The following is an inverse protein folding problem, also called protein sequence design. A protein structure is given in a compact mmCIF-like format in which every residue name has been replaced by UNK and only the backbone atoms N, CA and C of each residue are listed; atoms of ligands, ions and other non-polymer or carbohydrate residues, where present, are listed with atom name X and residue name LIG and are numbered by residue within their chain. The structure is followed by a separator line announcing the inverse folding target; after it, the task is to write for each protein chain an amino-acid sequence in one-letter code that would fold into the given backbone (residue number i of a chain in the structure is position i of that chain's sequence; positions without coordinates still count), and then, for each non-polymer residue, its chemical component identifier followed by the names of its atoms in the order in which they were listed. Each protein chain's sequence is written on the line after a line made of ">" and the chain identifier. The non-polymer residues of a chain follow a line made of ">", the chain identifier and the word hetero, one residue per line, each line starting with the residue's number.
data_IF_923159907592
#
_entry.id   IF_923159907592
#
_cell.length_a   1.000
_cell.length_b   1.000
_cell.length_c   1.000
_cell.angle_alpha   90.00
_cell.angle_beta   90.00
_cell.angle_gamma   90.00
#
_symmetry.space_group_name_H-M   'P 1'
#
loop_
_entity.id
_entity.type
_entity.pdbx_description
1 polymer ?
#
# COMPACT_ATOMS: atom_id res chain seq x y z
N UNK A 1 14.86 -13.10 -15.22
CA UNK A 1 16.30 -11.98 -15.38
C UNK A 1 17.03 -12.31 -14.32
N UNK A 2 18.13 -11.97 -14.20
CA UNK A 2 19.24 -12.00 -13.10
C UNK A 2 18.35 -10.99 -12.21
N UNK A 3 18.17 -11.77 -11.01
CA UNK A 3 17.82 -11.60 -9.69
C UNK A 3 18.46 -9.82 -9.34
N UNK A 4 17.98 -8.41 -9.29
CA UNK A 4 18.29 -7.60 -8.61
C UNK A 4 19.00 -7.69 -7.47
N UNK A 5 20.47 -7.65 -7.50
CA UNK A 5 21.11 -7.06 -6.23
C UNK A 5 20.85 -6.26 -5.29
N UNK A 6 20.07 -6.02 -5.19
CA UNK A 6 19.29 -5.23 -3.49
C UNK A 6 19.77 -5.93 -2.25
N UNK A 7 20.03 -5.18 -1.46
CA UNK A 7 19.92 -5.32 -0.10
C UNK A 7 18.93 -6.42 0.57
N UNK A 8 19.87 -7.16 1.30
CA UNK A 8 18.52 -7.94 2.08
C UNK A 8 17.25 -6.98 2.84
N UNK A 9 17.93 -6.16 3.10
CA UNK A 9 17.36 -5.00 4.02
C UNK A 9 17.84 -3.94 3.76
N UNK A 10 16.56 -2.83 4.15
CA UNK A 10 16.70 -1.29 3.42
C UNK A 10 15.82 -0.62 4.35
N UNK A 11 16.87 0.37 5.43
CA UNK A 11 16.75 0.73 6.73
C UNK A 11 15.80 2.16 6.46
N UNK A 12 14.86 2.33 6.76
CA UNK A 12 13.85 3.55 7.14
C UNK A 12 14.17 3.94 8.34
N UNK A 13 15.38 4.85 8.19
CA UNK A 13 15.96 5.54 10.18
C UNK A 13 15.31 7.00 10.15
N UNK A 14 15.18 7.46 9.14
CA UNK A 14 14.10 9.15 9.32
C UNK A 14 13.76 9.33 8.02
N UNK A 15 12.89 10.12 8.03
CA UNK A 15 11.99 10.76 6.39
C UNK A 15 13.22 11.46 5.66
N UNK A 16 13.55 10.58 4.46
CA UNK A 16 14.41 11.54 3.58
C UNK A 16 13.84 12.58 2.45
N UNK A 17 12.62 12.40 2.71
CA UNK A 17 12.06 13.17 1.34
C UNK A 17 12.20 12.50 0.02
N UNK A 18 12.84 11.66 -0.17
CA UNK A 18 13.23 11.21 -1.61
C UNK A 18 12.53 9.95 -1.10
N UNK A 19 11.76 10.11 -2.95
CA UNK A 19 11.29 8.26 -2.95
C UNK A 19 11.97 7.82 -3.63
N UNK A 20 12.37 6.59 -3.10
CA UNK A 20 13.19 5.56 -3.47
C UNK A 20 12.73 4.22 -4.03
N UNK A 21 13.21 3.42 -5.30
CA UNK A 21 12.26 3.08 -6.20
C UNK A 21 13.85 1.95 -7.00
N UNK A 22 13.36 1.25 -7.31
CA UNK A 22 13.88 0.23 -8.47
C UNK A 22 13.56 0.80 -9.78
N UNK A 23 14.60 0.73 -10.95
CA UNK A 23 14.20 0.87 -12.26
C UNK A 23 12.63 0.70 -12.67
N UNK A 24 12.10 1.39 -13.19
CA UNK A 24 10.58 0.74 -13.42
C UNK A 24 10.10 0.28 -14.43
N UNK A 25 11.00 0.08 -15.77
CA UNK A 25 11.55 -0.15 -16.56
C UNK A 25 12.05 -1.47 -17.01
N UNK A 26 12.69 -2.24 -15.85
CA UNK A 26 13.58 -2.94 -16.17
C UNK A 26 13.14 -3.72 -15.34
N UNK A 27 12.27 -3.72 -13.81
CA UNK A 27 12.10 -4.46 -12.44
C UNK A 27 9.99 -4.78 -12.95
N UNK A 28 10.43 -5.86 -12.73
CA UNK A 28 8.85 -6.57 -13.14
C UNK A 28 7.97 -6.00 -11.78
N UNK A 29 6.70 -5.77 -11.54
CA UNK A 29 5.73 -6.02 -10.36
C UNK A 29 5.61 -6.62 -8.95
N UNK A 30 6.12 -7.91 -9.10
CA UNK A 30 6.75 -8.99 -8.56
C UNK A 30 8.15 -8.22 -7.57
N UNK A 31 8.62 -8.48 -8.56
CA UNK A 31 10.33 -8.02 -7.82
C UNK A 31 10.17 -6.42 -7.56
N UNK A 32 9.07 -5.51 -7.76
CA UNK A 32 9.19 -3.88 -7.52
C UNK A 32 8.34 -4.26 -5.96
N UNK A 33 7.29 -4.69 -5.94
CA UNK A 33 6.75 -5.00 -4.63
C UNK A 33 7.92 -5.87 -3.35
N UNK A 34 8.86 -6.84 -3.98
CA UNK A 34 9.84 -7.30 -3.38
C UNK A 34 10.95 -6.31 -2.60
N UNK A 35 11.27 -5.18 -3.76
CA UNK A 35 12.23 -4.19 -3.05
C UNK A 35 11.36 -3.40 -1.87
N UNK A 36 10.36 -3.29 -2.42
CA UNK A 36 9.71 -2.51 -1.13
C UNK A 36 8.88 -3.37 0.38
N UNK A 37 9.40 -4.77 -0.01
CA UNK A 37 9.44 -5.57 1.23
C UNK A 37 9.89 -5.63 1.72
N UNK A 38 11.34 -5.25 1.37
CA UNK A 38 12.83 -5.40 2.22
C UNK A 38 12.91 -4.11 2.94
N UNK A 39 12.29 -3.06 2.73
CA UNK A 39 11.62 -1.81 3.65
C UNK A 39 12.08 -2.21 5.51
N UNK A 40 12.42 -1.82 6.09
CA UNK A 40 12.48 -1.73 7.77
C UNK A 40 12.46 -0.79 8.55
N UNK A 41 11.23 -0.73 9.19
CA UNK A 41 10.99 0.88 10.29
C UNK A 41 12.45 0.77 11.12
N UNK A 42 12.16 2.51 11.08
CA UNK A 42 13.19 2.87 12.33
C UNK A 42 12.69 1.88 14.09
N UNK A 43 14.10 1.23 14.63
CA UNK A 43 13.83 -0.31 15.55
C UNK A 43 13.35 0.79 16.97
N UNK A 44 13.09 2.03 17.05
CA UNK A 44 12.62 2.97 17.88
C UNK A 44 11.37 3.66 17.04
N UNK A 45 10.91 3.23 15.78
CA UNK A 45 9.50 3.98 15.32
C UNK A 45 8.49 4.17 16.47
N UNK A 46 7.76 4.91 16.32
CA UNK A 46 6.45 5.54 16.90
C UNK A 46 5.70 4.08 16.62
N UNK A 47 4.80 3.77 17.65
CA UNK A 47 3.88 2.71 17.16
C UNK A 47 2.47 2.62 16.05
N UNK A 48 2.15 4.43 15.94
CA UNK A 48 1.47 3.97 15.00
C UNK A 48 1.89 4.22 13.25
N UNK A 49 3.09 4.37 13.41
CA UNK A 49 4.26 4.54 12.21
C UNK A 49 4.75 3.16 11.70
N UNK A 50 5.42 2.68 12.63
CA UNK A 50 5.42 1.18 12.84
C UNK A 50 4.22 -0.02 12.10
N UNK A 51 2.90 0.20 12.60
CA UNK A 51 1.72 -0.37 12.65
C UNK A 51 1.29 -0.02 11.07
N UNK A 52 1.14 1.08 10.41
CA UNK A 52 1.05 1.08 8.94
C UNK A 52 2.02 0.68 8.08
N UNK A 53 3.49 0.98 8.71
CA UNK A 53 4.32 0.12 8.07
C UNK A 53 4.43 -0.69 7.14
N UNK A 54 3.98 -1.69 8.58
CA UNK A 54 3.90 -3.62 8.72
C UNK A 54 2.70 -3.87 8.08
N UNK A 55 1.59 -3.30 8.20
CA UNK A 55 0.40 -3.07 7.61
C UNK A 55 0.56 -3.59 6.23
N UNK A 56 0.90 -2.17 5.66
CA UNK A 56 0.70 -2.00 3.92
C UNK A 56 2.19 -2.97 3.32
N UNK A 57 2.87 -3.56 3.71
CA UNK A 57 4.55 -4.50 3.09
C UNK A 57 3.44 -5.69 3.07
N UNK A 58 2.51 -5.98 4.24
CA UNK A 58 1.44 -7.39 3.89
C UNK A 58 0.55 -7.05 3.36
N UNK A 59 -0.17 -6.47 3.21
CA UNK A 59 -1.23 -6.27 2.49
C UNK A 59 -0.56 -5.99 0.42
N UNK A 60 0.24 -5.36 0.58
CA UNK A 60 1.27 -4.98 -0.76
C UNK A 60 1.47 -6.51 -1.44
N UNK A 61 2.54 -7.25 -0.29
CA UNK A 61 2.60 -8.96 -0.72
C UNK A 61 1.47 -9.93 -1.13
N UNK A 62 0.14 -9.86 -0.36
CA UNK A 62 -0.69 -10.62 -0.50
C UNK A 62 -1.72 -10.28 -1.29
N UNK A 63 -1.51 -9.18 -1.96
CA UNK A 63 -2.18 -8.41 -3.12
C UNK A 63 -1.65 -9.01 -4.61
N UNK A 64 0.20 -8.54 -4.76
CA UNK A 64 0.65 -8.98 -5.52
C UNK A 64 0.61 -10.62 -5.96
N UNK A 65 0.32 -11.47 -4.65
CA UNK A 65 0.52 -12.99 -5.06
C UNK A 65 -0.94 -13.37 -4.91
N UNK A 66 -1.84 -12.46 -5.24
CA UNK A 66 -3.65 -13.08 -5.09
C UNK A 66 -3.33 -13.99 -6.76
N UNK A 67 -4.43 -15.09 -6.81
CA UNK A 67 -4.52 -15.06 -8.10
C UNK A 67 -4.78 -14.25 -9.58
N UNK A 68 -5.50 -13.33 -8.93
CA UNK A 68 -5.91 -11.85 -10.09
C UNK A 68 -4.84 -11.19 -10.84
N UNK A 69 -3.38 -11.12 -10.06
CA UNK A 69 -2.24 -10.83 -10.37
C UNK A 69 -2.10 -11.21 -11.20
N UNK A 70 -2.19 -12.85 -11.40
CA UNK A 70 -1.32 -13.61 -12.67
C UNK A 70 -1.09 -12.95 -14.11
N UNK A 71 -1.47 -12.40 -14.48
CA UNK A 71 -1.35 -11.94 -15.82
C UNK A 71 -0.81 -10.43 -16.06
N UNK A 72 -0.59 -9.68 -14.69
CA UNK A 72 0.58 -8.88 -14.44
C UNK A 72 1.85 -8.74 -13.66
N UNK A 73 1.89 -10.00 -12.56
CA UNK A 73 3.29 -9.99 -12.15
C UNK A 73 4.44 -9.44 -12.61
N UNK A 74 4.77 -10.37 -13.95
CA UNK A 74 5.31 -10.68 -14.71
C UNK A 74 6.25 -9.16 -15.77
N UNK A 75 4.64 -8.16 -15.80
CA UNK A 75 5.09 -6.89 -16.36
C UNK A 75 6.04 -5.80 -16.22
N UNK A 76 6.65 -6.03 -16.80
CA UNK A 76 7.55 -4.13 -15.65
C UNK A 76 6.59 -3.26 -15.11
N UNK A 77 6.91 -2.92 -14.53
CA UNK A 77 6.38 -1.45 -13.08
C UNK A 77 5.64 -0.45 -14.78
N UNK A 78 6.55 0.26 -15.15
CA UNK A 78 6.57 0.64 -16.36
C UNK A 78 5.31 0.25 -17.23
N UNK A 79 5.03 -0.89 -17.49
CA UNK A 79 4.51 -1.52 -18.62
C UNK A 79 2.53 -1.48 -18.19
N UNK A 80 1.46 -0.92 -18.68
CA UNK A 80 0.15 -0.77 -19.19
C UNK A 80 0.01 -2.01 -18.05
N UNK A 81 -1.12 -2.63 -17.50
CA UNK A 81 -1.32 -3.57 -16.75
C UNK A 81 -2.33 -4.19 -17.61
N UNK A 82 -2.04 -5.79 -18.03
CA UNK A 82 -3.15 -6.53 -18.30
C UNK A 82 -4.54 -6.78 -18.57
N UNK A 83 -4.04 -6.98 -17.10
CA UNK A 83 -5.54 -7.11 -16.56
C UNK A 83 -5.89 -5.83 -15.23
N UNK A 84 -7.32 -5.02 -15.43
CA UNK A 84 -7.29 -3.76 -14.80
C UNK A 84 -8.31 -3.93 -13.70
N UNK A 85 -8.01 -5.20 -12.70
CA UNK A 85 -9.12 -5.53 -11.83
C UNK A 85 -8.81 -4.80 -10.30
N UNK A 86 -9.74 -4.81 -9.58
CA UNK A 86 -9.91 -4.35 -8.40
C UNK A 86 -8.49 -4.67 -7.47
N UNK A 87 -8.16 -5.64 -7.59
CA UNK A 87 -7.02 -6.51 -6.64
C UNK A 87 -5.34 -5.84 -7.25
N UNK A 88 -5.61 -5.36 -8.88
CA UNK A 88 -4.16 -4.57 -9.26
C UNK A 88 -4.57 -3.27 -9.06
N UNK A 89 -5.44 -2.51 -8.77
CA UNK A 89 -6.03 -1.10 -8.41
C UNK A 89 -5.49 -1.04 -6.16
N UNK A 90 -6.05 -1.73 -6.04
CA UNK A 90 -5.56 -2.14 -4.61
C UNK A 90 -4.28 -2.20 -4.35
N UNK A 91 -3.69 -3.10 -4.80
CA UNK A 91 -2.01 -3.32 -5.19
C UNK A 91 -1.40 -2.06 -5.27
N UNK A 92 -1.86 -1.48 -6.32
CA UNK A 92 -0.66 -0.10 -6.47
C UNK A 92 -1.18 1.05 -5.59
N UNK A 93 -2.40 1.13 -5.26
CA UNK A 93 -2.58 1.87 -4.03
C UNK A 93 -2.36 1.59 -2.63
N UNK A 94 -2.18 0.58 -2.46
CA UNK A 94 -1.23 0.17 -1.42
C UNK A 94 -0.08 0.78 -1.47
N UNK A 95 0.61 0.41 -2.36
CA UNK A 95 2.12 0.09 -2.81
C UNK A 95 2.50 1.53 -2.74
N UNK A 96 1.97 2.55 -3.26
CA UNK A 96 2.04 4.09 -3.16
C UNK A 96 1.98 4.94 -2.03
N UNK A 97 0.93 4.45 -1.38
CA UNK A 97 0.83 4.74 0.48
C UNK A 97 1.87 4.83 0.63
N UNK A 98 2.29 3.32 0.99
CA UNK A 98 3.57 2.76 1.61
C UNK A 98 4.89 3.65 1.08
N UNK A 99 4.75 4.11 -0.06
CA UNK A 99 5.86 4.92 -0.48
C UNK A 99 5.93 6.02 0.19
N UNK A 100 4.97 6.89 0.34
CA UNK A 100 4.44 8.38 0.83
C UNK A 100 4.89 7.76 2.22
N UNK A 101 4.48 6.89 2.97
CA UNK A 101 4.60 6.79 4.35
C UNK A 101 6.39 6.78 4.73
N UNK A 102 6.94 5.71 3.63
CA UNK A 102 8.27 5.40 3.90
C UNK A 102 9.57 7.00 3.69
N UNK A 103 8.81 7.43 2.90
CA UNK A 103 10.07 8.51 2.25
C UNK A 103 9.34 10.15 2.73
N UNK A 104 8.15 10.08 3.47
CA UNK A 104 8.00 11.44 3.75
C UNK A 104 7.11 11.68 5.48
N UNK A 105 7.55 10.19 5.91
CA UNK A 105 6.80 10.74 7.40
C UNK A 105 7.63 10.19 8.19
N UNK A 106 8.33 10.73 9.31
CA UNK A 106 9.12 10.72 10.53
C UNK A 106 8.80 9.43 10.58
N UNK A 107 9.33 8.64 10.95
CA UNK A 107 9.26 7.40 11.62
C UNK A 107 9.25 7.56 13.61
N UNK A 108 10.18 8.45 13.91
CA UNK A 108 9.83 8.63 15.48
C UNK A 108 8.33 9.56 15.97
N UNK A 109 8.14 10.56 15.09
CA UNK A 109 7.34 11.77 15.42
C UNK A 109 6.67 11.90 14.11
N UNK A 110 5.55 10.76 13.48
CA UNK A 110 4.91 10.96 12.67
C UNK A 110 3.74 12.18 12.31
N UNK A 111 3.32 12.75 13.89
CA UNK A 111 2.30 13.63 13.88
C UNK A 111 2.77 14.83 12.96
N UNK A 112 4.20 15.22 13.76
CA UNK A 112 4.98 16.27 12.85
C UNK A 112 4.68 16.25 11.36
N UNK A 113 4.57 15.02 10.79
CA UNK A 113 5.35 14.80 9.31
C UNK A 113 3.97 15.64 8.68
N UNK A 114 3.16 16.54 7.62
CA UNK A 114 2.18 17.01 6.77
C UNK A 114 2.04 15.94 5.87
N UNK A 115 1.91 14.97 5.62
CA UNK A 115 1.78 13.26 5.11
C UNK A 115 1.22 12.45 5.57
N UNK A 116 1.42 12.50 6.69
CA UNK A 116 0.78 10.89 7.67
C UNK A 116 -1.05 11.23 7.49
N UNK A 117 -1.37 12.38 7.97
CA UNK A 117 -2.85 12.87 7.66
C UNK A 117 -3.32 11.86 6.33
N UNK A 118 -2.60 11.98 5.46
CA UNK A 118 -2.85 11.55 4.18
C UNK A 118 -2.49 10.53 3.96
N UNK A 119 -1.60 9.51 4.39
CA UNK A 119 -1.75 8.29 4.75
C UNK A 119 -2.94 7.57 5.05
N UNK A 120 -2.91 8.09 6.60
CA UNK A 120 -3.98 7.68 7.31
C UNK A 120 -5.17 7.86 6.51
N UNK A 121 -5.63 9.01 5.99
CA UNK A 121 -6.81 8.44 5.03
C UNK A 121 -6.70 7.79 3.93
N UNK A 122 -5.96 7.97 3.36
CA UNK A 122 -5.81 6.50 2.32
C UNK A 122 -5.61 4.68 3.02
N UNK A 123 -5.27 4.76 4.32
CA UNK A 123 -5.59 3.20 4.46
C UNK A 123 -6.92 3.47 5.27
N UNK A 124 -7.53 3.94 5.84
CA UNK A 124 -9.35 4.34 6.24
C UNK A 124 -9.92 3.98 4.40
N UNK A 125 -9.50 4.83 3.36
CA UNK A 125 -9.87 4.39 2.08
C UNK A 125 -9.71 2.89 1.74
N UNK A 126 -8.20 2.26 1.72
CA UNK A 126 -7.77 1.33 1.40
C UNK A 126 -8.92 0.28 2.17
N UNK A 127 -8.94 0.31 3.30
CA UNK A 127 -9.75 -0.27 4.02
C UNK A 127 -11.05 -0.79 3.99
N UNK A 128 -12.12 0.42 3.68
CA UNK A 128 -13.77 0.40 3.20
C UNK A 128 -13.56 0.34 1.84
N UNK A 129 -12.73 0.42 0.87
CA UNK A 129 -13.01 -0.09 0.02
C UNK A 129 -12.55 -1.98 -0.23
N UNK A 130 -11.63 -2.45 0.58
CA UNK A 130 -11.00 -3.90 0.58
C UNK A 130 -12.66 -4.44 1.18
N UNK A 131 -13.46 -3.86 2.14
CA UNK A 131 -13.95 -4.84 2.93
C UNK A 131 -15.49 -4.48 2.57
N UNK A 132 -15.92 -3.86 1.85
CA UNK A 132 -17.28 -2.79 0.67
C UNK A 132 -17.65 -4.49 0.09
N UNK A 133 -18.60 -4.12 0.58
CA UNK A 133 -19.95 -5.90 -0.05
C UNK A 133 -20.46 -4.81 -0.89
N UNK A 134 -20.75 -3.73 -1.23
CA UNK A 134 -22.17 -2.91 -2.00
C UNK A 134 -20.82 -2.72 -3.03
N UNK A 135 -20.39 -2.63 -3.57
CA UNK A 135 -19.17 -3.02 -5.09
C UNK A 135 -18.93 -1.65 -5.15
N UNK A 136 -18.89 -0.73 -4.40
CA UNK A 136 -18.38 0.16 -4.39
C UNK A 136 -16.76 0.52 -5.09
N UNK A 137 -15.74 -0.09 -5.13
CA UNK A 137 -14.87 -0.31 -5.46
C UNK A 137 -14.81 -0.56 -6.93
N UNK A 138 -15.87 -1.46 -7.72
CA UNK A 138 -15.78 -1.94 -8.62
C UNK A 138 -16.78 -0.87 -9.47
N UNK A 139 -17.41 0.05 -8.98
CA UNK A 139 -17.89 1.18 -9.18
C UNK A 139 -17.58 2.22 -9.49
N UNK A 140 -16.03 2.31 -9.35
CA UNK A 140 -14.80 3.27 -8.94
C UNK A 140 -14.39 2.83 -10.20
N UNK A 141 -14.12 1.90 -10.31
CA UNK A 141 -13.07 1.22 -11.42
C UNK A 141 -13.66 1.22 -12.92
N UNK A 142 -14.60 1.11 -12.66
CA UNK A 142 -15.95 1.12 -14.12
C UNK A 142 -15.77 2.22 -14.68
N UNK A 143 -15.76 3.29 -13.84
CA UNK A 143 -15.89 4.71 -14.10
C UNK A 143 -14.37 5.18 -14.67
N UNK A 144 -13.45 4.68 -14.58
CA UNK A 144 -11.92 5.17 -14.87
C UNK A 144 -11.71 4.11 -15.89
N UNK A 145 -11.99 3.09 -16.60
CA UNK A 145 -11.57 2.11 -17.27
C UNK A 145 -11.15 0.36 -17.55
N UNK A 146 -11.49 0.35 -15.49
CA UNK A 146 -11.41 -0.88 -15.34
C UNK A 146 -12.15 -1.73 -15.69
N UNK A 147 -12.12 -2.91 -16.57
CA UNK A 147 -13.40 -4.14 -16.95
C UNK A 147 -12.94 -5.53 -16.21
N UNK A 148 -12.04 -5.86 -16.12
CA UNK A 148 -11.74 -6.99 -15.23
C UNK A 148 -12.35 -7.99 -13.89
N UNK A 149 -13.25 -7.26 -12.98
CA UNK A 149 -13.38 -7.31 -11.64
C UNK A 149 -14.26 -8.40 -12.05
N UNK A 150 -14.38 -8.77 -13.14
CA UNK A 150 -15.47 -10.15 -13.33
C UNK A 150 -15.01 -11.58 -12.20
N UNK A 151 -15.75 -11.82 -11.43
CA UNK A 151 -15.54 -13.16 -10.57
C UNK A 151 -14.19 -12.80 -9.73
N UNK A 152 -13.27 -11.70 -9.56
CA UNK A 152 -12.46 -11.17 -8.94
C UNK A 152 -13.10 -10.85 -7.33
N UNK A 153 -12.72 -11.51 -5.68
CA UNK A 153 -13.00 -10.85 -4.88
C UNK A 153 -11.52 -11.11 -4.06
N UNK A 154 -11.24 -10.06 -2.92
CA UNK A 154 -10.35 -10.30 -2.25
C UNK A 154 -10.28 -11.58 -1.18
N UNK A 155 -9.62 -11.86 -0.70
CA UNK A 155 -9.69 -12.73 0.05
C UNK A 155 -9.79 -12.58 1.44
N UNK A 156 -10.87 -14.27 2.08
CA UNK A 156 -10.69 -13.56 3.57
C UNK A 156 -9.14 -12.75 4.59
N UNK A 157 -8.03 -13.16 4.08
CA UNK A 157 -6.91 -12.68 4.26
C UNK A 157 -6.36 -11.27 4.19
N UNK A 158 -6.54 -10.75 3.13
CA UNK A 158 -6.59 -9.44 2.78
C UNK A 158 -7.71 -8.79 3.38
N UNK A 159 -8.44 -9.35 3.75
CA UNK A 159 -9.92 -8.29 4.37
C UNK A 159 -9.94 -8.33 5.62
N UNK A 160 -9.41 -9.19 6.45
CA UNK A 160 -8.67 -9.61 7.74
C UNK A 160 -7.40 -8.45 8.26
N UNK A 161 -6.95 -8.23 6.96
CA UNK A 161 -5.81 -7.67 7.25
C UNK A 161 -5.77 -6.23 7.17
N UNK A 162 -6.86 -5.72 6.20
CA UNK A 162 -7.29 -4.21 5.93
C UNK A 162 -8.49 -4.02 7.03
N UNK A 163 -8.90 -4.46 7.61
CA UNK A 163 -9.60 -4.20 9.10
C UNK A 163 -9.03 -3.92 10.15
N UNK A 164 -7.73 -3.65 9.97
CA UNK A 164 -6.12 -3.58 11.41
C UNK A 164 -6.25 -2.12 10.39
N UNK A 165 -6.17 -1.85 9.49
CA UNK A 165 -5.79 -0.41 8.99
C UNK A 165 -5.51 0.58 9.96
N UNK A 166 -7.07 0.89 10.58
CA UNK A 166 -7.34 1.83 11.36
C UNK A 166 -6.71 1.59 12.97
N UNK A 167 -6.68 0.25 12.93
CA UNK A 167 -6.27 0.10 14.67
C UNK A 167 -5.24 -0.10 15.18
N UNK A 168 -4.69 1.89 15.26
CA UNK A 168 -3.56 2.17 15.85
C UNK A 168 -3.04 1.75 17.38
N UNK A 169 -1.96 1.29 17.58
CA UNK A 169 -1.63 0.62 19.03
C UNK A 169 -2.16 2.52 19.90
N UNK A 170 -1.85 2.91 19.43
CA UNK A 170 -2.12 4.34 21.06
C UNK A 170 -3.12 4.92 20.72
N UNK A 171 -4.15 4.86 19.63
CA UNK A 171 -5.32 5.79 19.22
C UNK A 171 -4.63 6.76 18.59
N UNK A 172 -5.15 7.58 17.41
CA UNK A 172 -5.39 8.46 17.16
C UNK A 172 -6.65 8.61 17.99
N UNK A 173 -6.59 10.16 18.29
CA UNK A 173 -7.85 10.77 18.66
C UNK A 173 -8.92 11.03 17.69
N UNK A 174 -10.67 10.57 17.99
CA UNK A 174 -11.56 10.80 17.14
C UNK A 174 -11.70 11.72 16.09
N UNK A 175 -11.13 12.84 16.70
CA UNK A 175 -10.61 14.35 15.93
C UNK A 175 -9.68 14.63 14.77
N UNK A 176 -8.58 13.60 15.22
CA UNK A 176 -7.29 12.97 14.38
C UNK A 176 -8.10 12.36 12.54
N UNK A 177 -8.90 11.32 13.40
CA UNK A 177 -9.33 10.24 12.34
C UNK A 177 -10.24 10.96 11.82
N UNK A 178 -11.28 11.93 12.35
CA UNK A 178 -12.07 12.62 10.95
C UNK A 178 -11.86 13.82 10.19
N UNK A 179 -10.58 14.54 10.72
CA UNK A 179 -9.67 15.09 10.36
C UNK A 179 -9.54 14.37 9.13
N UNK A 180 -8.57 13.11 8.82
CA UNK A 180 -8.03 12.56 8.28
C UNK A 180 -9.46 12.11 6.76
N UNK A 181 -10.47 11.32 7.56
CA UNK A 181 -11.61 11.62 6.98
C UNK A 181 -12.32 12.78 5.62
N UNK A 182 -11.65 13.94 6.44
CA UNK A 182 -12.60 15.08 5.65
C UNK A 182 -11.55 15.45 4.13
N UNK A 183 -10.74 15.22 4.39
CA UNK A 183 -9.55 15.24 3.52
C UNK A 183 -9.65 14.30 2.05
N UNK A 184 -10.23 13.17 2.30
CA UNK A 184 -10.35 12.40 0.75
C UNK A 184 -11.66 12.48 0.08
#
# INVERSE_FOLDING_TARGET
>A
MPDPKWPAVIPILEATGEYMSPDTKKTTRSDFTNFFIRFQPAPDAHPAYQHLFLIHQRLAKLLIEHPAMVQNVQQTFATPANSKNKVYFMWDFVLRTFQHLAAQVDPHDPNSSPMFQDVIGRALQAKMLTIDETGQLNKMNASVGYSDDAGVEFTDEIKVLANELDRFPDGLSEEEMEEAQARV
#
